data_IF_029186349998
#
_entry.id   IF_029186349998
#
_cell.length_a   1.000
_cell.length_b   1.000
_cell.length_c   1.000
_cell.angle_alpha   90.00
_cell.angle_beta   90.00
_cell.angle_gamma   90.00
#
_symmetry.space_group_name_H-M   'P 1'
#
loop_
_entity.id
_entity.type
_entity.pdbx_description
1 polymer ?
#
# COMPACT_ATOMS: atom_id res chain seq x y z
N UNK A 1 -64.15 11.39 -7.62
CA UNK A 1 -64.41 11.82 -7.18
C UNK A 1 -63.16 12.97 -5.90
N UNK A 2 -62.52 13.71 -6.78
CA UNK A 2 -62.01 14.94 -6.59
C UNK A 2 -61.75 15.22 -4.93
N UNK A 3 -60.66 15.81 -4.50
CA UNK A 3 -59.84 16.53 -4.89
C UNK A 3 -58.99 16.81 -3.71
N UNK A 4 -57.35 17.27 -4.30
CA UNK A 4 -56.54 18.22 -3.98
C UNK A 4 -56.42 19.02 -3.18
N UNK A 5 -55.11 19.54 -2.46
CA UNK A 5 -54.13 20.42 -2.00
C UNK A 5 -52.88 20.01 -1.91
N UNK A 6 -52.06 20.23 -2.63
CA UNK A 6 -51.00 21.67 -3.61
C UNK A 6 -50.90 22.91 -2.35
N UNK A 7 -49.49 23.17 -2.29
CA UNK A 7 -48.74 24.15 -2.70
C UNK A 7 -46.78 23.89 -1.93
N UNK A 8 -45.70 24.20 -2.34
CA UNK A 8 -46.06 25.33 -3.63
C UNK A 8 -44.60 25.93 -3.04
N UNK A 9 -43.37 26.26 -4.00
CA UNK A 9 -42.13 26.08 -4.27
C UNK A 9 -41.80 27.80 -4.11
N UNK A 10 -40.99 28.51 -3.61
CA UNK A 10 -39.95 29.46 -4.46
C UNK A 10 -38.50 29.29 -3.96
N UNK A 11 -37.87 29.40 -4.83
CA UNK A 11 -36.63 29.38 -5.37
C UNK A 11 -36.29 31.06 -5.36
N UNK A 12 -35.46 31.93 -4.72
CA UNK A 12 -34.68 33.22 -5.38
C UNK A 12 -33.49 32.92 -5.37
N UNK A 13 -33.33 33.02 -7.02
CA UNK A 13 -31.89 33.86 -7.31
C UNK A 13 -31.91 35.58 -7.70
N UNK A 14 -30.79 36.08 -7.19
CA UNK A 14 -31.14 37.49 -7.66
C UNK A 14 -29.49 37.75 -7.78
N UNK A 15 -29.11 38.09 -9.41
CA UNK A 15 -27.88 38.69 -9.61
C UNK A 15 -27.94 39.98 -9.49
N UNK A 16 -26.85 40.94 -8.83
CA UNK A 16 -26.60 42.13 -8.65
C UNK A 16 -25.30 42.75 -8.65
N UNK A 17 -24.95 43.49 -10.18
CA UNK A 17 -23.45 44.06 -10.21
C UNK A 17 -23.73 45.45 -9.97
N UNK A 18 -22.13 46.09 -10.39
CA UNK A 18 -21.75 47.27 -10.39
C UNK A 18 -21.30 48.38 -8.86
N UNK A 19 -19.81 48.55 -9.11
CA UNK A 19 -19.20 50.00 -8.97
C UNK A 19 -18.30 50.13 -7.56
N UNK A 20 -17.22 50.73 -8.24
CA UNK A 20 -16.01 51.33 -7.18
C UNK A 20 -16.80 52.64 -6.53
N UNK A 21 -15.34 52.75 -5.37
CA UNK A 21 -15.25 54.02 -4.59
C UNK A 21 -13.57 53.09 -4.08
N UNK A 22 -12.93 54.62 -4.68
CA UNK A 22 -11.55 54.97 -4.35
C UNK A 22 -11.10 56.00 -3.61
N UNK A 23 -9.90 56.23 -2.72
CA UNK A 23 -9.01 56.95 -2.50
C UNK A 23 -9.46 56.94 -0.31
N UNK A 24 -8.86 57.38 -0.30
CA UNK A 24 -7.14 57.69 -0.03
C UNK A 24 -5.81 57.42 0.99
N UNK A 25 -4.62 57.75 0.23
CA UNK A 25 -3.40 57.68 1.40
C UNK A 25 -3.45 58.93 2.29
N UNK A 26 -2.93 59.17 3.43
CA UNK A 26 -2.34 59.98 4.22
C UNK A 26 -1.13 59.26 5.23
N UNK A 27 0.01 59.38 4.88
CA UNK A 27 1.16 59.25 6.21
C UNK A 27 1.65 60.81 6.40
N UNK A 28 1.78 61.60 6.96
CA UNK A 28 3.37 61.64 7.57
C UNK A 28 3.89 61.95 9.10
N UNK A 29 5.10 61.44 9.34
CA UNK A 29 6.46 62.41 9.86
C UNK A 29 6.51 61.88 11.34
N UNK A 30 7.48 61.35 11.81
CA UNK A 30 8.10 61.66 12.85
C UNK A 30 9.60 62.81 13.22
N UNK A 31 10.10 63.29 14.07
CA UNK A 31 10.26 62.62 15.52
C UNK A 31 10.48 63.70 16.40
N UNK A 32 10.72 63.44 18.27
CA UNK A 32 12.43 62.90 18.20
C UNK A 32 12.46 61.94 19.09
N UNK A 33 13.47 61.44 19.67
CA UNK A 33 14.10 60.07 20.43
C UNK A 33 14.41 61.07 21.98
N UNK A 34 14.38 60.15 22.52
CA UNK A 34 15.10 59.78 23.80
C UNK A 34 15.50 58.73 24.50
N UNK A 35 16.29 58.20 25.25
CA UNK A 35 16.71 56.47 25.08
C UNK A 35 16.77 55.59 26.03
N UNK A 36 17.07 54.56 26.20
CA UNK A 36 17.47 53.25 26.95
C UNK A 36 16.56 52.51 27.30
N UNK A 37 17.20 51.15 27.03
CA UNK A 37 16.06 50.10 27.51
C UNK A 37 16.82 48.88 26.33
N UNK A 38 17.67 48.13 27.05
CA UNK A 38 18.33 47.29 26.45
C UNK A 38 17.55 45.96 27.01
N UNK A 39 16.69 45.66 26.03
CA UNK A 39 16.03 44.21 25.80
C UNK A 39 16.77 43.39 25.24
N UNK A 40 17.59 42.48 25.10
CA UNK A 40 18.21 41.13 24.27
C UNK A 40 16.72 40.54 23.87
N UNK A 41 16.20 40.77 22.75
CA UNK A 41 15.14 40.34 22.04
C UNK A 41 16.28 39.17 21.75
N UNK A 42 16.49 37.64 22.56
CA UNK A 42 16.59 36.35 22.36
C UNK A 42 15.89 35.92 20.93
N UNK A 43 16.88 36.33 19.87
CA UNK A 43 16.40 35.64 18.44
C UNK A 43 16.42 34.67 18.93
N UNK A 44 15.08 33.67 19.14
CA UNK A 44 14.92 32.32 19.71
C UNK A 44 14.90 31.73 17.71
N UNK A 45 15.85 31.57 17.65
CA UNK A 45 16.48 30.51 16.66
C UNK A 45 15.86 29.48 16.93
N UNK A 46 14.28 29.44 16.04
CA UNK A 46 13.57 28.15 15.76
C UNK A 46 14.48 27.41 14.88
N UNK A 47 15.21 26.40 16.36
CA UNK A 47 16.04 24.53 15.81
C UNK A 47 14.48 24.37 15.79
N UNK A 48 14.27 24.48 14.09
CA UNK A 48 13.82 23.10 13.03
C UNK A 48 14.56 22.33 13.79
N UNK A 49 13.96 21.21 15.19
CA UNK A 49 14.30 20.09 15.33
C UNK A 49 14.64 19.15 14.04
N UNK A 50 15.63 18.95 13.73
CA UNK A 50 15.99 18.20 12.54
C UNK A 50 15.53 16.77 13.08
N UNK A 51 14.48 16.68 12.46
CA UNK A 51 13.90 14.83 13.09
C UNK A 51 14.79 14.11 12.58
N UNK A 52 15.58 13.30 13.68
CA UNK A 52 16.55 12.23 13.22
C UNK A 52 16.17 11.32 12.57
N UNK A 53 16.47 11.39 11.77
CA UNK A 53 15.85 9.90 10.76
C UNK A 53 17.03 8.65 10.45
N UNK A 54 15.92 7.50 10.90
CA UNK A 54 17.06 5.78 11.32
C UNK A 54 17.03 5.56 9.46
N UNK A 55 18.07 5.03 8.68
CA UNK A 55 18.56 4.77 7.52
C UNK A 55 18.47 3.55 7.54
N UNK A 56 17.55 2.85 6.82
CA UNK A 56 17.42 1.12 6.10
C UNK A 56 17.81 1.20 5.05
N UNK A 57 18.88 -0.15 4.75
CA UNK A 57 19.29 0.02 3.33
C UNK A 57 19.82 -1.53 2.97
N UNK A 58 19.13 -1.93 1.67
CA UNK A 58 19.33 -2.62 0.95
C UNK A 58 20.89 -3.17 0.06
N UNK A 59 21.87 -4.28 0.69
CA UNK A 59 23.01 -4.32 -0.12
C UNK A 59 23.20 -3.81 -1.68
N UNK A 60 22.42 -3.95 -2.59
CA UNK A 60 22.38 -3.26 -3.38
C UNK A 60 22.65 -1.68 -3.63
N UNK A 61 22.37 -1.06 -2.40
CA UNK A 61 22.15 0.50 -2.37
C UNK A 61 21.22 1.18 -2.28
N UNK A 62 20.11 0.02 -2.06
CA UNK A 62 18.58 0.79 -2.22
C UNK A 62 18.38 1.14 -0.79
N UNK A 63 17.86 2.63 -0.32
CA UNK A 63 17.68 2.84 1.19
C UNK A 63 16.38 3.68 1.30
N UNK A 64 15.84 4.00 2.67
CA UNK A 64 14.86 4.72 2.96
C UNK A 64 14.91 4.92 4.35
N UNK A 65 15.14 6.76 4.68
CA UNK A 65 14.95 7.42 5.75
C UNK A 65 13.77 7.24 6.09
N UNK A 66 13.24 6.90 7.50
CA UNK A 66 12.00 6.62 8.53
C UNK A 66 12.41 7.51 9.97
N UNK A 67 11.49 7.67 10.36
CA UNK A 67 11.51 8.23 11.42
C UNK A 67 12.10 6.79 12.64
N UNK A 68 12.24 7.27 13.84
CA UNK A 68 12.98 6.20 14.70
C UNK A 68 12.04 4.91 15.26
N UNK A 69 10.75 5.22 15.23
CA UNK A 69 9.39 4.49 15.47
C UNK A 69 9.58 3.01 14.85
N UNK A 70 10.37 3.43 13.67
CA UNK A 70 10.32 2.28 12.61
C UNK A 70 11.02 1.27 12.64
N UNK A 71 10.82 -0.36 13.32
CA UNK A 71 12.17 -1.26 13.54
C UNK A 71 12.19 -2.68 12.57
N UNK A 72 13.07 -2.96 12.14
CA UNK A 72 13.81 -4.01 11.09
C UNK A 72 13.01 -5.39 11.53
N UNK A 73 12.76 -6.03 10.98
CA UNK A 73 12.28 -7.40 11.19
C UNK A 73 13.67 -8.10 10.67
N UNK A 74 14.04 -8.75 11.70
CA UNK A 74 15.29 -9.84 11.54
C UNK A 74 14.47 -10.87 11.00
N UNK A 75 15.57 -11.37 9.79
CA UNK A 75 15.59 -12.75 8.86
C UNK A 75 13.86 -13.13 7.93
N UNK A 76 13.43 -12.34 7.39
CA UNK A 76 12.81 -12.39 6.78
C UNK A 76 12.90 -13.30 5.03
N UNK A 77 12.70 -14.65 4.78
CA UNK A 77 12.96 -15.11 3.49
C UNK A 77 12.52 -14.08 2.75
N UNK A 78 13.05 -14.17 1.40
CA UNK A 78 12.65 -13.80 0.29
C UNK A 78 11.13 -14.27 -0.02
N UNK A 79 10.52 -13.71 -0.96
CA UNK A 79 9.13 -13.81 -1.38
C UNK A 79 9.21 -14.11 -2.58
N UNK A 80 8.17 -15.53 -3.15
CA UNK A 80 7.17 -15.42 -2.21
C UNK A 80 7.59 -16.79 -1.51
N UNK A 81 6.66 -17.10 -0.49
CA UNK A 81 6.88 -18.10 0.45
C UNK A 81 6.91 -19.69 -0.75
N UNK A 82 7.40 -20.53 -0.07
CA UNK A 82 8.22 -21.73 -1.63
C UNK A 82 6.63 -22.18 -1.67
N UNK A 83 5.66 -22.32 -0.88
CA UNK A 83 4.63 -22.96 -1.16
C UNK A 83 3.39 -22.13 -2.12
N UNK A 84 3.71 -21.24 -2.20
CA UNK A 84 2.65 -20.25 -3.30
C UNK A 84 3.65 -19.66 -4.43
N UNK A 85 4.49 -19.82 -4.48
CA UNK A 85 6.01 -19.56 -5.76
C UNK A 85 5.49 -20.41 -7.20
N UNK A 86 5.28 -21.07 -7.45
CA UNK A 86 4.35 -22.15 -7.65
C UNK A 86 3.39 -21.69 -9.37
N UNK A 87 2.63 -20.47 -8.45
CA UNK A 87 1.52 -19.98 -8.56
C UNK A 87 1.66 -18.52 -8.69
N UNK A 88 2.76 -17.94 -8.18
CA UNK A 88 2.74 -16.25 -8.20
C UNK A 88 3.63 -15.92 -9.37
N UNK A 89 3.10 -14.31 -9.86
CA UNK A 89 4.11 -13.87 -10.96
C UNK A 89 5.25 -14.04 -10.90
N UNK A 90 5.86 -14.31 -12.32
CA UNK A 90 7.29 -14.19 -12.35
C UNK A 90 7.71 -12.86 -11.72
N UNK A 91 8.42 -12.99 -11.19
CA UNK A 91 9.02 -11.81 -9.95
C UNK A 91 9.79 -12.44 -9.39
N UNK A 92 11.33 -12.05 -9.69
CA UNK A 92 12.55 -12.46 -9.37
C UNK A 92 12.66 -11.52 -8.36
N UNK A 93 12.35 -11.58 -6.58
CA UNK A 93 12.93 -10.70 -5.59
C UNK A 93 14.93 -11.36 -5.65
N UNK A 94 15.83 -9.98 -5.28
CA UNK A 94 17.00 -10.22 -5.13
C UNK A 94 17.27 -9.43 -3.33
N UNK A 95 16.56 -8.93 -2.43
CA UNK A 95 16.69 -8.11 -1.34
C UNK A 95 15.39 -8.21 -0.95
N UNK A 96 15.13 -8.44 0.00
CA UNK A 96 13.55 -7.89 0.71
C UNK A 96 14.12 -7.45 1.92
N UNK A 97 13.34 -6.38 2.71
CA UNK A 97 13.58 -5.90 4.14
C UNK A 97 12.18 -5.58 4.80
N UNK A 98 11.61 -6.02 5.68
CA UNK A 98 10.66 -5.89 6.82
C UNK A 98 10.59 -4.44 7.39
N UNK A 99 9.85 -3.80 7.63
CA UNK A 99 9.58 -2.99 8.94
C UNK A 99 7.95 -2.84 9.60
N UNK A 100 8.34 -2.31 10.52
CA UNK A 100 7.21 -2.27 11.16
C UNK A 100 7.58 -1.24 12.55
N UNK A 101 6.13 0.32 12.33
CA UNK A 101 5.80 0.78 13.18
C UNK A 101 4.91 0.41 14.17
N UNK A 102 4.99 0.37 15.35
CA UNK A 102 4.15 -0.19 16.36
C UNK A 102 3.02 1.11 17.20
N UNK A 103 3.95 2.18 16.77
CA UNK A 103 3.40 3.54 16.99
C UNK A 103 1.93 3.87 15.92
N UNK A 104 2.39 3.64 15.22
CA UNK A 104 0.94 3.81 14.17
C UNK A 104 0.67 2.66 13.67
N UNK A 105 0.96 1.68 14.17
CA UNK A 105 0.19 0.47 13.54
C UNK A 105 0.48 0.21 12.24
N UNK A 106 1.16 0.40 11.94
CA UNK A 106 1.68 0.46 10.02
C UNK A 106 3.18 -0.66 9.80
N UNK A 107 3.44 -1.18 8.59
CA UNK A 107 4.15 -2.09 8.22
C UNK A 107 4.83 -1.30 6.76
N UNK A 108 5.70 -1.77 6.78
CA UNK A 108 6.83 -0.82 5.34
C UNK A 108 7.34 -2.11 4.99
N UNK A 109 7.32 -2.43 3.78
CA UNK A 109 8.15 -3.58 3.07
C UNK A 109 9.32 -3.06 2.04
N UNK A 110 10.22 -3.20 1.61
CA UNK A 110 11.67 -2.67 0.89
C UNK A 110 12.18 -3.67 0.27
N UNK A 111 12.13 -4.02 -1.19
CA UNK A 111 12.56 -4.92 -1.96
C UNK A 111 13.24 -4.25 -3.32
N UNK A 112 14.62 -5.21 -4.07
CA UNK A 112 14.94 -5.18 -4.83
C UNK A 112 14.81 -6.30 -6.12
N UNK A 113 13.42 -6.58 -7.60
CA UNK A 113 13.54 -7.19 -8.24
C UNK A 113 14.10 -7.30 -9.99
N UNK A 114 14.32 -8.12 -10.31
CA UNK A 114 14.22 -8.13 -11.41
C UNK A 114 13.25 -7.56 -12.30
N UNK A 115 13.31 -6.88 -13.61
CA UNK A 115 12.44 -5.73 -13.97
C UNK A 115 11.64 -6.99 -15.06
N UNK A 116 10.53 -7.30 -15.12
CA UNK A 116 9.36 -8.11 -15.13
C UNK A 116 8.55 -7.36 -16.16
N UNK A 117 8.80 -6.29 -16.36
CA UNK A 117 7.70 -5.54 -17.39
C UNK A 117 8.48 -4.61 -18.34
N UNK A 118 10.04 -5.35 -18.68
CA UNK A 118 10.33 -4.81 -19.61
C UNK A 118 9.61 -5.77 -20.87
N UNK A 119 9.62 -4.82 -21.89
CA UNK A 119 8.70 -4.74 -23.21
C UNK A 119 7.38 -3.96 -23.34
N UNK A 120 7.03 -3.84 -22.00
CA UNK A 120 5.61 -3.61 -21.66
C UNK A 120 5.66 -1.31 -21.78
N UNK A 121 4.54 -1.24 -21.14
CA UNK A 121 4.07 0.04 -20.82
C UNK A 121 3.53 0.59 -19.52
N UNK A 122 3.38 1.63 -19.07
CA UNK A 122 3.01 1.75 -17.70
C UNK A 122 1.34 2.16 -18.41
N UNK A 123 0.14 1.90 -19.12
CA UNK A 123 -1.00 1.32 -19.38
C UNK A 123 -1.10 -0.19 -19.43
N UNK A 124 0.05 -0.92 -19.85
CA UNK A 124 0.12 -2.48 -19.68
C UNK A 124 -0.07 -2.53 -18.13
N UNK A 125 1.09 -1.79 -17.33
CA UNK A 125 0.97 -2.47 -16.12
C UNK A 125 -0.18 -1.54 -14.88
N UNK A 126 -0.54 -0.79 -15.29
CA UNK A 126 -2.02 -0.29 -14.77
C UNK A 126 -3.29 -1.17 -15.02
N UNK A 127 -3.35 -1.52 -16.49
CA UNK A 127 -4.29 -2.83 -16.69
C UNK A 127 -4.04 -3.93 -15.83
N UNK A 128 -2.49 -4.25 -15.71
CA UNK A 128 -2.58 -5.50 -15.00
C UNK A 128 -3.02 -5.69 -13.57
N UNK A 129 -2.74 -4.30 -12.62
CA UNK A 129 -2.50 -3.92 -11.34
C UNK A 129 -4.15 -3.77 -10.90
N UNK A 130 -4.90 -3.59 -12.10
CA UNK A 130 -6.10 -3.41 -11.64
C UNK A 130 -7.29 -4.25 -12.55
N UNK A 131 -6.71 -5.49 -12.93
CA UNK A 131 -7.12 -6.37 -13.16
C UNK A 131 -8.12 -7.40 -11.54
N UNK A 132 -8.75 -8.40 -11.94
CA UNK A 132 -9.90 -8.75 -10.76
C UNK A 132 -9.16 -9.57 -9.64
N UNK A 133 -9.31 -9.22 -8.44
CA UNK A 133 -8.56 -10.46 -7.81
C UNK A 133 -8.41 -11.78 -7.55
N UNK A 134 -7.48 -12.12 -7.50
CA UNK A 134 -7.42 -13.98 -7.56
C UNK A 134 -6.99 -14.06 -9.08
N UNK A 135 -6.72 -12.99 -10.17
CA UNK A 135 -6.20 -12.86 -11.65
C UNK A 135 -4.84 -13.68 -11.80
N UNK A 136 -3.93 -13.66 -10.68
CA UNK A 136 -2.53 -14.19 -10.54
C UNK A 136 -1.79 -13.51 -11.22
N UNK A 137 -2.54 -11.86 -11.26
CA UNK A 137 -1.21 -10.59 -11.87
C UNK A 137 -1.77 -9.67 -11.12
N UNK A 138 -2.73 -9.22 -10.56
CA UNK A 138 -3.44 -7.83 -10.11
C UNK A 138 -2.73 -7.49 -8.96
N UNK A 139 -3.26 -6.13 -8.65
CA UNK A 139 -2.53 -5.66 -7.39
C UNK A 139 -2.75 -6.37 -6.49
N UNK A 140 -3.89 -7.27 -5.46
CA UNK A 140 -4.01 -7.93 -4.98
C UNK A 140 -3.34 -9.31 -4.53
N UNK A 141 -2.99 -9.67 -5.97
CA UNK A 141 -2.15 -10.84 -5.56
C UNK A 141 -1.20 -10.25 -5.73
N UNK A 142 -0.63 -9.40 -6.45
CA UNK A 142 1.36 -8.96 -6.01
C UNK A 142 1.28 -8.62 -4.34
N UNK A 143 0.39 -8.01 -3.85
CA UNK A 143 0.15 -7.64 -2.34
C UNK A 143 0.67 -9.18 -1.69
N UNK A 144 -0.43 -10.08 -2.08
CA UNK A 144 -0.32 -11.31 -1.27
C UNK A 144 0.67 -12.47 -1.61
N UNK A 145 1.16 -12.31 -2.58
CA UNK A 145 2.14 -13.77 -3.28
C UNK A 145 3.55 -13.04 -2.84
N UNK A 146 3.87 -11.27 -2.53
CA UNK A 146 5.00 -11.20 -2.34
C UNK A 146 5.12 -9.87 -0.75
N UNK A 147 4.11 -9.63 0.13
CA UNK A 147 4.38 -8.49 1.12
C UNK A 147 3.88 -8.76 2.18
N UNK A 148 2.25 -9.38 2.07
CA UNK A 148 1.54 -9.77 2.96
C UNK A 148 0.69 -11.04 2.83
N UNK A 149 1.63 -12.22 2.43
CA UNK A 149 1.48 -13.54 2.71
C UNK A 149 0.43 -14.04 3.57
N UNK A 150 -0.57 -14.96 3.37
CA UNK A 150 -0.31 -15.76 4.60
C UNK A 150 0.58 -16.36 5.61
N UNK A 151 0.34 -16.72 6.95
CA UNK A 151 0.89 -17.32 7.45
C UNK A 151 1.69 -19.17 7.22
N UNK A 152 3.02 -19.24 7.50
CA UNK A 152 3.53 -20.44 6.51
C UNK A 152 2.77 -21.47 6.96
N UNK A 153 2.17 -21.98 8.34
CA UNK A 153 1.39 -23.17 8.84
C UNK A 153 -0.09 -23.42 8.03
N UNK A 154 -0.62 -22.04 7.38
CA UNK A 154 -1.64 -22.29 6.84
C UNK A 154 -1.65 -22.57 5.59
N UNK A 155 -0.38 -22.03 4.80
CA UNK A 155 -0.28 -22.47 2.95
C UNK A 155 0.34 -24.09 3.65
N UNK A 156 1.18 -24.23 4.62
CA UNK A 156 1.82 -25.39 4.44
C UNK A 156 0.00 -26.51 4.52
N UNK A 157 -0.45 -26.70 5.65
CA UNK A 157 -1.96 -27.24 5.85
C UNK A 157 -2.86 -27.10 4.84
N UNK A 158 -2.71 -26.15 4.05
CA UNK A 158 -3.86 -25.94 2.70
C UNK A 158 -3.33 -26.75 1.76
N UNK A 159 -1.96 -26.17 1.22
CA UNK A 159 -1.17 -27.07 0.43
C UNK A 159 -1.33 -29.05 0.49
N UNK A 160 -1.35 -29.48 1.37
CA UNK A 160 -1.47 -30.37 2.50
C UNK A 160 -2.76 -31.04 2.03
N UNK A 161 -3.82 -30.32 2.30
CA UNK A 161 -5.16 -30.50 2.14
C UNK A 161 -5.25 -30.64 0.38
N UNK A 162 -4.86 -29.99 0.03
CA UNK A 162 -4.89 -29.64 -1.83
C UNK A 162 -4.08 -30.93 -2.42
N UNK A 163 -3.33 -31.50 -2.11
CA UNK A 163 -2.58 -32.81 -2.88
C UNK A 163 -3.34 -34.00 -2.19
N UNK A 164 -3.70 -33.90 -1.22
CA UNK A 164 -4.61 -35.36 -0.85
C UNK A 164 -6.17 -35.25 -1.12
N UNK A 165 -6.45 -34.52 -1.32
CA UNK A 165 -7.73 -33.82 -2.25
C UNK A 165 -7.70 -34.55 -3.75
N UNK A 166 -6.45 -34.01 -4.54
CA UNK A 166 -6.35 -34.32 -5.64
C UNK A 166 -5.69 -35.74 -5.68
N UNK A 167 -4.83 -36.45 -4.97
CA UNK A 167 -5.14 -37.77 -5.16
C UNK A 167 -6.09 -38.79 -5.09
N UNK A 168 -6.81 -38.33 -4.15
CA UNK A 168 -8.25 -38.86 -3.90
C UNK A 168 -8.96 -38.98 -5.05
N UNK A 169 -9.02 -37.34 -5.54
CA UNK A 169 -10.28 -37.73 -7.06
C UNK A 169 -9.60 -38.23 -8.18
N UNK A 170 -8.09 -38.72 -8.24
CA UNK A 170 -7.17 -39.10 -9.54
C UNK A 170 -7.87 -40.99 -9.51
N UNK A 171 -8.77 -41.43 -8.85
CA UNK A 171 -9.08 -42.85 -8.82
C UNK A 171 -9.03 -43.18 -10.56
N UNK A 172 -8.39 -44.16 -11.04
CA UNK A 172 -8.53 -45.08 -12.37
C UNK A 172 -9.63 -44.44 -13.14
N UNK A 173 -11.04 -44.89 -12.58
CA UNK A 173 -11.71 -45.26 -13.12
C UNK A 173 -12.58 -44.12 -13.85
N UNK A 174 -12.01 -42.45 -13.51
CA UNK A 174 -12.31 -41.13 -14.12
C UNK A 174 -11.72 -40.83 -15.11
N UNK A 175 -12.26 -40.70 -16.34
CA UNK A 175 -11.19 -40.26 -17.27
C UNK A 175 -11.52 -38.54 -17.24
N UNK A 176 -11.88 -38.17 -16.74
CA UNK A 176 -11.61 -36.83 -15.88
C UNK A 176 -11.23 -36.51 -14.63
N UNK A 177 -10.20 -35.51 -14.34
CA UNK A 177 -10.37 -35.50 -12.98
C UNK A 177 -11.13 -34.39 -12.38
N UNK A 178 -12.30 -34.27 -11.17
CA UNK A 178 -12.96 -33.44 -11.17
C UNK A 178 -12.15 -32.16 -10.72
N UNK A 179 -13.19 -31.03 -11.11
CA UNK A 179 -12.25 -29.74 -10.57
C UNK A 179 -12.63 -29.60 -8.75
N UNK A 180 -11.77 -28.89 -8.49
CA UNK A 180 -11.72 -29.05 -6.72
C UNK A 180 -10.92 -27.36 -6.54
N UNK A 181 -11.50 -26.91 -5.07
CA UNK A 181 -11.57 -26.17 -4.98
C UNK A 181 -11.95 -25.76 -3.45
N UNK A 182 -10.58 -25.98 -2.98
CA UNK A 182 -10.37 -26.23 -1.14
C UNK A 182 -10.48 -24.76 -0.30
N UNK A 183 -10.95 -24.26 -0.04
CA UNK A 183 -10.71 -22.99 0.57
C UNK A 183 -10.84 -23.44 1.95
N UNK A 184 -9.03 -23.01 2.45
CA UNK A 184 -8.63 -22.97 4.06
C UNK A 184 -8.29 -21.44 4.43
N UNK A 185 -9.09 -21.32 5.53
CA UNK A 185 -9.12 -20.11 6.47
C UNK A 185 -7.62 -19.79 7.31
N UNK A 186 -7.54 -19.46 7.45
CA UNK A 186 -5.63 -19.34 8.19
C UNK A 186 -6.39 -18.47 9.68
N UNK A 187 -5.47 -18.93 10.30
CA UNK A 187 -5.21 -18.83 11.98
C UNK A 187 -4.02 -17.41 11.85
N UNK A 188 -4.38 -16.12 12.22
CA UNK A 188 -3.78 -15.38 12.48
C UNK A 188 -2.84 -15.26 13.87
N UNK A 189 -1.54 -14.98 14.37
CA UNK A 189 -1.51 -14.63 15.32
C UNK A 189 -1.13 -13.02 15.76
N UNK A 190 -0.78 -12.63 16.84
CA UNK A 190 -1.34 -11.41 16.97
C UNK A 190 -0.21 -10.38 16.93
N UNK A 191 -0.19 -9.89 16.08
CA UNK A 191 1.12 -9.94 15.52
C UNK A 191 0.62 -8.66 14.42
N UNK A 192 1.44 -7.42 13.86
CA UNK A 192 1.13 -6.35 12.63
C UNK A 192 1.33 -7.17 11.77
N UNK A 193 2.21 -7.78 11.20
CA UNK A 193 2.32 -8.19 10.14
C UNK A 193 0.64 -9.39 9.54
N UNK A 194 0.45 -10.46 10.59
CA UNK A 194 -0.13 -11.45 10.64
C UNK A 194 -1.82 -10.72 10.53
N UNK A 195 -1.94 -9.24 11.19
CA UNK A 195 -3.28 -8.51 11.02
C UNK A 195 -3.41 -7.76 9.59
N UNK A 196 -2.05 -6.92 8.63
CA UNK A 196 -1.91 -6.55 7.49
C UNK A 196 -2.29 -8.40 6.91
N UNK A 197 -1.74 -9.19 6.74
CA UNK A 197 -1.88 -10.39 6.10
C UNK A 197 -3.20 -10.87 6.15
N UNK A 198 -4.13 -10.78 7.59
CA UNK A 198 -5.58 -11.39 7.33
C UNK A 198 -6.41 -10.04 6.81
N UNK A 199 -6.26 -8.51 6.62
CA UNK A 199 -6.72 -7.92 6.49
C UNK A 199 -7.13 -7.62 4.58
N UNK A 200 -5.58 -8.37 4.05
CA UNK A 200 -5.82 -8.38 2.82
C UNK A 200 -6.59 -9.25 2.57
N UNK A 201 -6.14 -10.59 3.35
CA UNK A 201 -7.07 -11.81 2.62
C UNK A 201 -6.51 -13.11 4.28
N UNK A 202 -7.94 -13.09 4.10
CA UNK A 202 -8.17 -14.16 5.88
C UNK A 202 -8.16 -15.39 5.51
N UNK A 203 -7.46 -15.73 4.18
CA UNK A 203 -7.45 -17.39 3.84
C UNK A 203 -6.73 -17.43 2.12
N UNK A 204 -6.39 -18.63 1.81
CA UNK A 204 -6.36 -18.95 0.52
C UNK A 204 -7.19 -20.13 -0.23
N UNK A 205 -7.09 -20.12 -1.28
CA UNK A 205 -7.80 -21.15 -1.87
C UNK A 205 -7.32 -21.57 -3.30
N UNK A 206 -7.03 -23.07 -2.83
CA UNK A 206 -5.87 -23.96 -3.92
C UNK A 206 -7.64 -24.74 -4.81
N UNK A 207 -6.99 -24.66 -5.72
CA UNK A 207 -7.70 -24.82 -7.12
C UNK A 207 -7.52 -25.47 -8.09
N UNK A 208 -8.04 -26.52 -8.67
CA UNK A 208 -8.04 -27.39 -9.89
C UNK A 208 -9.01 -27.27 -10.89
N UNK A 209 -8.33 -26.71 -11.94
CA UNK A 209 -9.79 -26.67 -12.84
C UNK A 209 -9.07 -26.56 -14.32
N UNK A 210 -9.63 -27.18 -15.08
CA UNK A 210 -9.26 -27.99 -16.63
C UNK A 210 -8.15 -28.35 -17.07
N UNK A 211 -7.04 -28.92 -15.81
CA UNK A 211 -5.95 -28.92 -15.78
C UNK A 211 -4.95 -28.05 -15.14
N UNK A 212 -5.31 -26.74 -15.06
CA UNK A 212 -4.44 -25.89 -14.33
C UNK A 212 -4.92 -25.69 -12.83
N UNK A 213 -2.97 -25.28 -11.99
CA UNK A 213 -3.40 -25.69 -10.50
C UNK A 213 -3.88 -24.09 -10.24
N UNK A 214 -4.27 -23.53 -9.57
CA UNK A 214 -3.71 -22.37 -8.93
C UNK A 214 -4.06 -21.76 -7.00
N UNK A 215 -3.20 -21.40 -6.99
CA UNK A 215 -4.08 -20.88 -5.50
C UNK A 215 -4.08 -19.40 -5.53
N UNK A 216 -5.02 -18.52 -4.78
CA UNK A 216 -5.28 -17.32 -4.82
C UNK A 216 -5.67 -17.04 -3.17
N UNK A 217 -5.60 -15.55 -2.83
CA UNK A 217 -6.58 -14.80 -1.54
C UNK A 217 -7.53 -15.31 -1.64
N UNK A 218 -8.42 -14.95 -0.46
CA UNK A 218 -9.80 -14.74 -0.18
C UNK A 218 -10.28 -13.55 -0.37
N UNK A 219 -10.06 -12.87 -1.36
CA UNK A 219 -10.33 -11.51 -1.54
C UNK A 219 -11.26 -10.55 -0.36
N UNK A 220 -11.68 -9.61 0.37
CA UNK A 220 -12.55 -8.68 0.76
C UNK A 220 -12.39 -7.79 -0.36
N UNK A 221 -13.69 -6.99 -0.19
CA UNK A 221 -13.72 -5.99 -1.46
C UNK A 221 -12.88 -4.88 -0.74
N UNK A 222 -12.01 -4.27 -1.75
CA UNK A 222 -11.52 -3.24 -2.27
C UNK A 222 -11.69 -2.16 -2.76
N UNK A 223 -11.70 -1.43 -2.54
CA UNK A 223 -11.64 0.24 -3.87
C UNK A 223 -10.33 0.10 -4.67
N UNK A 224 -10.12 0.25 -5.72
CA UNK A 224 -8.63 0.29 -6.39
C UNK A 224 -8.84 1.89 -6.77
N UNK A 225 -7.96 2.34 -6.38
CA UNK A 225 -7.59 3.69 -6.71
C UNK A 225 -6.88 4.26 -7.82
N UNK A 226 -7.25 4.82 -8.51
CA UNK A 226 -6.20 4.87 -10.52
C UNK A 226 -4.54 4.97 -9.80
N UNK A 227 -3.72 4.39 -11.05
CA UNK A 227 -2.33 4.62 -10.81
C UNK A 227 -1.81 5.94 -10.80
N UNK A 228 -1.08 6.47 -9.79
CA UNK A 228 -0.11 7.51 -9.71
C UNK A 228 0.85 7.18 -10.46
N UNK A 229 1.74 8.35 -11.14
CA UNK A 229 3.09 8.08 -11.04
C UNK A 229 3.93 9.61 -10.61
N UNK A 230 4.83 8.71 -9.90
CA UNK A 230 5.68 9.90 -8.47
C UNK A 230 6.93 9.94 -8.78
N UNK A 231 7.31 11.32 -8.89
CA UNK A 231 8.70 11.45 -9.34
C UNK A 231 9.50 12.15 -7.91
N UNK A 232 10.58 11.27 -7.32
CA UNK A 232 11.31 11.37 -6.01
C UNK A 232 12.62 11.21 -6.70
N UNK A 233 13.89 12.09 -5.55
CA UNK A 233 15.10 11.55 -5.58
C UNK A 233 15.55 11.01 -6.72
N UNK A 234 15.48 11.66 -8.44
CA UNK A 234 15.77 10.71 -9.22
C UNK A 234 15.13 9.36 -9.77
N UNK A 235 14.30 9.17 -9.06
CA UNK A 235 13.11 7.64 -8.96
C UNK A 235 12.22 8.57 -9.76
N UNK A 236 11.62 7.44 -10.18
CA UNK A 236 10.02 7.54 -11.09
C UNK A 236 9.12 6.12 -10.58
N UNK A 237 8.70 6.10 -10.02
CA UNK A 237 7.48 5.26 -8.94
C UNK A 237 6.39 5.35 -9.94
N UNK A 238 5.79 3.86 -10.16
CA UNK A 238 4.38 3.91 -10.81
C UNK A 238 3.38 3.50 -8.97
N UNK A 239 2.74 3.68 -8.67
CA UNK A 239 2.24 3.75 -7.21
C UNK A 239 0.74 3.50 -7.60
N UNK A 240 0.27 2.68 -6.49
CA UNK A 240 -0.82 1.76 -6.83
C UNK A 240 -1.34 1.50 -5.31
N UNK A 241 -3.02 1.69 -4.92
CA UNK A 241 -3.54 1.63 -3.87
C UNK A 241 -4.94 0.75 -3.89
N UNK A 242 -4.97 -0.31 -2.87
CA UNK A 242 -6.16 -1.04 -2.56
C UNK A 242 -6.91 -0.07 -1.37
N UNK A 243 -7.59 -0.28 -1.15
CA UNK A 243 -8.42 0.95 0.22
C UNK A 243 -9.34 -0.14 0.56
N UNK A 244 -9.34 -0.35 1.58
CA UNK A 244 -10.35 -1.63 2.38
C UNK A 244 -11.35 -1.21 2.47
N UNK A 245 -12.72 -1.60 2.47
CA UNK A 245 -13.71 -1.61 2.82
C UNK A 245 -14.78 -1.69 3.63
N UNK A 246 -13.92 -3.28 4.64
CA UNK A 246 -14.15 -3.71 5.76
C UNK A 246 -13.49 -2.75 6.98
N UNK A 247 -14.66 -2.14 7.57
CA UNK A 247 -14.32 -1.88 9.17
C UNK A 247 -14.17 -2.61 10.18
N UNK A 248 -13.13 -2.11 10.81
CA UNK A 248 -12.50 -2.98 12.01
C UNK A 248 -13.67 -3.28 13.32
N UNK A 249 -14.01 -4.61 13.37
CA UNK A 249 -15.02 -4.63 14.44
C UNK A 249 -13.97 -5.09 15.93
N UNK A 250 -14.69 -4.55 16.88
CA UNK A 250 -14.32 -4.90 18.34
C UNK A 250 -13.34 -6.28 18.41
N UNK A 251 -14.17 -7.43 18.09
CA UNK A 251 -12.97 -8.52 17.67
C UNK A 251 -11.56 -8.70 17.49
N UNK A 252 -12.10 -7.59 16.49
CA UNK A 252 -10.70 -7.91 15.90
C UNK A 252 -9.40 -7.05 16.16
N UNK A 253 -9.96 -5.52 16.74
CA UNK A 253 -8.74 -4.66 17.68
C UNK A 253 -8.69 -5.45 18.88
N UNK A 254 -9.30 -5.79 19.46
CA UNK A 254 -9.46 -7.18 20.34
C UNK A 254 -8.17 -8.19 20.66
N UNK A 255 -8.10 -8.74 19.17
CA UNK A 255 -7.25 -10.26 19.04
C UNK A 255 -5.99 -9.44 18.55
N UNK A 256 -5.73 -8.44 18.01
CA UNK A 256 -4.41 -7.75 17.28
C UNK A 256 -4.18 -6.93 18.28
N UNK A 257 -4.52 -7.00 19.64
CA UNK A 257 -3.97 -5.59 20.72
C UNK A 257 -3.94 -4.33 20.27
N UNK A 258 -5.00 -3.75 18.85
CA UNK A 258 -4.68 -2.34 18.53
C UNK A 258 -5.41 -1.85 19.69
N UNK A 259 -5.59 -0.08 19.15
CA UNK A 259 -5.99 0.70 20.31
C UNK A 259 -8.07 0.78 19.81
N UNK A 260 -8.20 0.81 21.20
CA UNK A 260 -10.21 0.76 21.21
C UNK A 260 -9.98 1.81 19.50
N UNK A 261 -9.63 2.88 19.71
CA UNK A 261 -9.62 3.97 18.89
C UNK A 261 -9.78 3.31 17.34
N UNK A 262 -8.98 2.76 16.98
CA UNK A 262 -9.23 1.94 15.71
C UNK A 262 -10.73 1.19 15.75
N UNK A 263 -11.25 0.50 16.15
CA UNK A 263 -12.53 0.36 16.11
C UNK A 263 -13.50 1.19 14.53
N UNK A 264 -13.68 0.58 13.77
CA UNK A 264 -14.22 1.41 12.91
C UNK A 264 -13.59 1.93 11.65
N UNK A 265 -12.05 1.59 12.07
CA UNK A 265 -10.96 2.06 10.90
C UNK A 265 -11.11 1.16 9.80
N UNK A 266 -10.13 1.25 8.56
CA UNK A 266 -10.13 0.32 7.29
C UNK A 266 -8.44 0.06 7.28
N UNK A 267 -7.99 -1.01 7.14
CA UNK A 267 -6.31 -1.06 6.54
C UNK A 267 -6.61 -1.22 4.86
N UNK A 268 -5.75 -0.17 4.85
CA UNK A 268 -5.43 0.30 3.41
C UNK A 268 -4.01 -0.48 2.93
N UNK A 269 -3.82 -0.73 1.88
CA UNK A 269 -2.55 -0.73 1.06
C UNK A 269 -1.71 -0.59 0.05
N UNK A 270 -0.86 -0.33 0.14
CA UNK A 270 -0.08 0.59 -1.07
C UNK A 270 1.11 -0.45 -1.61
N UNK A 271 0.99 0.07 -3.06
CA UNK A 271 2.43 -0.98 -3.79
C UNK A 271 3.07 0.50 -4.48
N UNK A 272 4.41 0.73 -4.71
CA UNK A 272 4.95 1.47 -5.35
C UNK A 272 6.28 0.88 -6.41
N UNK A 273 6.04 0.52 -7.13
CA UNK A 273 7.29 0.06 -8.42
C UNK A 273 7.87 1.35 -8.83
N UNK A 274 9.06 0.87 -8.44
CA UNK A 274 10.15 1.72 -8.80
C UNK A 274 11.47 1.76 -9.66
N UNK A 275 11.94 2.53 -10.06
CA UNK A 275 13.57 2.03 -11.24
C UNK A 275 14.18 4.20 -11.14
N UNK A 276 15.21 4.22 -11.13
CA UNK A 276 15.66 5.58 -11.44
C UNK A 276 15.42 5.53 -13.09
N UNK A 277 15.28 7.09 -12.83
CA UNK A 277 14.74 7.79 -13.54
C UNK A 277 15.37 7.89 -15.11
N UNK A 278 14.76 7.70 -16.34
CA UNK A 278 13.26 7.47 -16.84
C UNK A 278 13.03 5.89 -16.28
N UNK A 279 11.92 5.15 -16.07
CA UNK A 279 11.65 4.41 -15.66
C UNK A 279 11.94 2.95 -17.21
N UNK A 280 12.30 1.79 -16.77
CA UNK A 280 13.17 1.14 -17.70
C UNK A 280 11.98 -0.15 -18.32
N UNK A 281 10.88 0.49 -18.72
CA UNK A 281 10.06 -0.39 -20.03
C UNK A 281 10.67 -0.67 -21.02
N UNK A 282 11.74 -0.06 -21.84
CA UNK A 282 13.14 -0.66 -22.75
C UNK A 282 13.97 -1.01 -22.55
N UNK A 283 14.89 -1.82 -22.81
CA UNK A 283 15.92 -2.19 -22.92
C UNK A 283 16.90 -1.21 -23.19
N UNK A 284 17.69 -1.23 -22.13
CA UNK A 284 18.12 0.53 -22.58
C UNK A 284 19.87 -0.40 -22.43
N UNK A 285 20.75 -0.41 -23.36
CA UNK A 285 21.76 -0.91 -23.85
C UNK A 285 23.06 -0.56 -22.77
N UNK A 286 23.10 1.12 -22.41
CA UNK A 286 24.23 1.72 -21.87
C UNK A 286 23.57 1.35 -20.15
N UNK A 287 22.29 0.97 -19.60
CA UNK A 287 22.02 0.88 -18.31
C UNK A 287 21.71 -0.45 -18.34
N UNK A 288 22.70 -1.41 -17.98
CA UNK A 288 22.49 -2.83 -17.02
C UNK A 288 20.92 -2.96 -16.52
N UNK A 289 20.53 -4.41 -16.80
CA UNK A 289 19.35 -4.88 -16.37
C UNK A 289 18.99 -3.89 -15.21
N UNK A 290 18.80 -2.62 -14.81
CA UNK A 290 17.99 -2.04 -14.19
C UNK A 290 17.24 -2.78 -13.16
N UNK A 291 17.85 -3.36 -11.46
CA UNK A 291 16.46 -3.70 -10.75
C UNK A 291 15.83 -2.67 -10.66
N UNK A 292 14.18 -3.28 -10.12
CA UNK A 292 13.23 -2.58 -10.36
C UNK A 292 13.32 -2.65 -8.34
N UNK A 293 12.34 -1.04 -8.00
CA UNK A 293 12.61 -1.15 -6.17
C UNK A 293 11.18 -1.05 -5.88
N UNK A 294 10.39 -2.01 -5.33
CA UNK A 294 9.38 -2.34 -4.66
C UNK A 294 8.87 -1.75 -3.64
N UNK A 295 8.43 -1.14 -2.73
CA UNK A 295 7.85 -0.28 -1.47
C UNK A 295 6.34 -1.10 -1.77
N UNK A 296 6.16 -1.56 -0.80
CA UNK A 296 4.91 -1.94 -0.43
C UNK A 296 4.55 -1.90 1.45
N UNK A 297 3.36 -0.81 1.54
CA UNK A 297 2.80 -0.53 3.03
C UNK A 297 1.31 -0.64 3.15
N UNK A 298 1.37 -0.82 4.50
CA UNK A 298 -0.22 -1.39 5.64
C UNK A 298 -0.29 -0.19 6.37
N UNK A 299 -1.51 0.39 6.39
CA UNK A 299 -1.91 1.72 7.06
C UNK A 299 -3.16 1.03 7.58
N UNK A 300 -3.39 1.62 9.08
CA UNK A 300 -4.81 1.53 9.40
C UNK A 300 -5.16 3.09 9.83
N UNK A 301 -6.23 3.11 10.08
CA UNK A 301 -6.68 4.52 9.96
C UNK A 301 -7.95 4.88 10.12
N UNK A 302 -9.07 6.18 10.87
CA UNK A 302 -10.33 6.86 10.75
C UNK A 302 -10.49 7.11 9.24
N UNK A 303 -9.36 7.38 8.91
CA UNK A 303 -9.57 8.68 7.34
C UNK A 303 -8.34 8.17 6.39
N UNK A 304 -8.47 9.00 5.45
CA UNK A 304 -6.94 9.09 4.21
C UNK A 304 -5.90 9.25 4.51
N UNK A 305 -5.21 9.84 5.42
CA UNK A 305 -4.06 10.09 5.98
C UNK A 305 -2.97 9.29 6.04
N UNK A 306 -3.40 7.61 5.55
CA UNK A 306 -2.11 6.57 5.62
C UNK A 306 -1.80 6.79 4.18
N UNK A 307 -2.30 7.51 2.79
CA UNK A 307 -1.73 7.48 1.13
C UNK A 307 -0.65 9.03 1.91
N UNK A 308 -1.13 9.59 2.48
CA UNK A 308 -0.22 10.69 2.46
C UNK A 308 1.13 10.58 3.20
N UNK A 309 0.70 9.50 4.21
CA UNK A 309 2.59 8.80 5.01
C UNK A 309 3.82 8.17 3.76
N UNK A 310 2.48 7.13 3.24
CA UNK A 310 2.78 6.54 1.84
C UNK A 310 3.64 7.44 0.91
N UNK A 311 3.15 8.55 0.61
CA UNK A 311 4.03 9.32 -0.46
C UNK A 311 4.83 10.27 0.14
N UNK A 312 5.22 10.25 1.54
CA UNK A 312 6.23 10.89 2.22
C UNK A 312 7.29 9.68 2.02
N UNK A 313 6.99 8.73 2.64
CA UNK A 313 7.86 7.58 3.04
C UNK A 313 8.42 6.83 1.60
N UNK A 314 7.80 7.41 0.18
CA UNK A 314 8.50 7.08 -1.00
C UNK A 314 9.26 8.16 -1.39
N UNK A 315 9.24 9.79 -0.68
CA UNK A 315 9.74 10.90 -1.06
C UNK A 315 11.60 10.65 -0.31
N UNK A 316 11.61 9.40 0.57
CA UNK A 316 12.65 9.42 1.57
C UNK A 316 13.56 7.81 0.90
N UNK A 317 13.26 7.61 -0.11
CA UNK A 317 13.08 6.45 -1.01
C UNK A 317 14.75 6.78 -1.59
N UNK A 318 15.29 6.16 -1.88
CA UNK A 318 17.05 6.62 -2.69
C UNK A 318 17.35 5.55 -3.32
N UNK A 319 18.08 5.61 -4.35
CA UNK A 319 18.80 4.58 -4.95
C UNK A 319 20.45 4.71 -5.35
N UNK A 320 21.56 4.15 -5.41
CA UNK A 320 22.39 4.89 -5.59
C UNK A 320 22.79 4.94 -7.02
#
# INVERSE_FOLDING_TARGET
>A
MVRMTLDGIVRMTLLGFLVSGAAAQVSPQSPPSLADGAEQSSRSSQARSQVELNRFSLLSGTSIDVAPDWIEREQMPLPPSPRLAPFAPHVTFLEFSALENPRMHSVLRIATTTNSFLGGDEVALDTQMHSAAGSGNSLADYLFYFFFSPPRDCLDGGSEAFTKAKSQAGTPDQAVSPDLNIPTYCKHAPTLADFYSRELSPGITFQFTNGVERASGIYPEFYLAPMEKVEANGLSFYVFEAQGRRELDLATVDHFNLPDELQGAQADFFLAIGAPSPFPFVLDRQRKNVPLIEVAYGGIGLGPDKRDIFMRLLRQVRSR
#
